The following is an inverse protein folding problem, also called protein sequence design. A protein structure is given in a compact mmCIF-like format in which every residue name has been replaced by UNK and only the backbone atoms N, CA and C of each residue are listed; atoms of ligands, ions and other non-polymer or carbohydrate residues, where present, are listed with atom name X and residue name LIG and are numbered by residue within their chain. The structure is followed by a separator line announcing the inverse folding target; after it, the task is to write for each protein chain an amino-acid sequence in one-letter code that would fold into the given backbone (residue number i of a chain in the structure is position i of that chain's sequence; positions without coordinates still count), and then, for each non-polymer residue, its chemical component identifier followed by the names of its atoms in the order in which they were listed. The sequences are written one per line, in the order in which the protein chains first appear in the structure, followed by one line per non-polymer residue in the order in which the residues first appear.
data_IF_649330072135
#
_entry.id   IF_649330072135
#
_cell.length_a   1.000
_cell.length_b   1.000
_cell.length_c   1.000
_cell.angle_alpha   90.00
_cell.angle_beta   90.00
_cell.angle_gamma   90.00
#
_symmetry.space_group_name_H-M   'P 1'
#
loop_
_entity.id
_entity.type
_entity.pdbx_description
1 polymer ?
#
# COMPACT_ATOMS: atom_id res chain seq x y z
N UNK A 1 17.52 -7.24 -25.45
CA UNK A 1 16.23 -8.66 -25.67
C UNK A 1 14.99 -8.16 -23.92
N UNK A 2 13.60 -8.52 -24.18
CA UNK A 2 13.07 -8.69 -23.10
C UNK A 2 12.66 -10.25 -23.13
N UNK A 3 12.63 -11.04 -22.16
CA UNK A 3 12.09 -12.45 -21.92
C UNK A 3 10.89 -12.32 -21.23
N UNK A 4 10.07 -13.36 -21.62
CA UNK A 4 8.63 -13.70 -20.43
C UNK A 4 9.14 -14.37 -19.25
N UNK A 5 8.59 -13.58 -18.01
CA UNK A 5 9.08 -14.25 -16.71
C UNK A 5 8.72 -15.83 -16.69
N UNK A 6 9.57 -16.73 -16.64
CA UNK A 6 8.60 -17.96 -16.00
C UNK A 6 8.03 -18.12 -14.37
N UNK A 7 6.94 -18.21 -14.72
CA UNK A 7 6.31 -18.64 -13.36
C UNK A 7 6.33 -19.99 -12.35
N UNK A 8 6.90 -19.80 -11.44
CA UNK A 8 7.45 -20.82 -10.69
C UNK A 8 8.20 -20.51 -9.46
N UNK A 9 8.30 -20.79 -8.59
CA UNK A 9 9.48 -21.02 -7.82
C UNK A 9 9.22 -19.49 -7.11
N UNK A 10 8.23 -19.32 -6.78
CA UNK A 10 7.98 -17.65 -5.60
C UNK A 10 7.87 -16.79 -6.63
N UNK A 11 7.46 -17.07 -7.79
CA UNK A 11 7.12 -16.13 -8.67
C UNK A 11 5.38 -16.13 -8.93
N UNK A 12 4.40 -15.04 -8.93
CA UNK A 12 3.16 -15.39 -8.93
C UNK A 12 2.63 -13.98 -9.30
N UNK A 13 1.47 -14.36 -10.23
CA UNK A 13 0.53 -13.03 -10.26
C UNK A 13 -0.16 -12.33 -9.46
N UNK A 14 -0.77 -11.48 -9.20
CA UNK A 14 -1.54 -10.81 -8.40
C UNK A 14 -2.64 -10.52 -9.16
N UNK A 15 -3.91 -10.86 -8.54
CA UNK A 15 -5.46 -11.36 -9.88
C UNK A 15 -5.98 -10.15 -9.75
N UNK A 16 -6.62 -9.32 -10.80
CA UNK A 16 -6.97 -8.11 -10.86
C UNK A 16 -8.49 -8.44 -10.72
N UNK A 17 -9.07 -7.26 -9.68
CA UNK A 17 -10.15 -7.49 -9.08
C UNK A 17 -11.25 -5.71 -9.08
N UNK A 18 -11.59 -5.57 -10.33
CA UNK A 18 -12.12 -4.19 -11.26
C UNK A 18 -13.97 -3.85 -10.18
N UNK A 19 -14.24 -4.54 -9.67
CA UNK A 19 -15.51 -4.37 -8.84
C UNK A 19 -15.98 -5.14 -7.65
N UNK A 20 -14.90 -4.88 -6.78
CA UNK A 20 -14.70 -5.23 -5.13
C UNK A 20 -15.22 -3.90 -4.88
N UNK A 21 -15.81 -3.73 -3.86
CA UNK A 21 -15.91 -2.67 -2.85
C UNK A 21 -14.74 -2.28 -2.22
N UNK A 22 -13.74 -1.18 -2.23
CA UNK A 22 -12.90 -0.83 -1.58
C UNK A 22 -13.43 -1.04 -0.04
N UNK A 23 -14.39 -0.84 0.54
CA UNK A 23 -14.91 -0.27 1.91
C UNK A 23 -14.91 -1.31 2.80
N UNK A 24 -14.34 -2.49 2.72
CA UNK A 24 -14.07 -4.04 3.50
C UNK A 24 -12.81 -4.33 3.20
N UNK A 25 -11.82 -3.55 3.00
CA UNK A 25 -9.91 -4.58 2.98
C UNK A 25 -10.03 -4.89 4.70
N UNK A 26 -10.24 -5.89 4.84
CA UNK A 26 -10.11 -6.41 6.24
C UNK A 26 -8.44 -6.86 6.48
N UNK A 27 -7.60 -6.83 5.65
CA UNK A 27 -6.48 -7.28 5.38
C UNK A 27 -5.65 -6.96 4.25
N UNK A 28 -5.59 -5.45 3.87
CA UNK A 28 -5.11 -4.69 2.92
C UNK A 28 -3.73 -4.70 2.97
N UNK A 29 -2.79 -5.40 2.26
CA UNK A 29 -1.58 -5.18 2.92
C UNK A 29 -0.79 -4.57 1.43
N UNK A 30 0.39 -3.44 2.43
CA UNK A 30 1.44 -2.95 0.95
C UNK A 30 2.40 -3.52 1.59
N UNK A 31 3.02 -4.15 -0.11
CA UNK A 31 4.71 -4.64 0.36
C UNK A 31 5.45 -3.80 -0.56
N UNK A 32 6.59 -3.52 -0.11
CA UNK A 32 7.73 -2.92 -1.29
C UNK A 32 9.27 -2.36 -0.51
N UNK A 33 10.02 -2.23 -0.99
CA UNK A 33 11.56 -1.77 -0.61
C UNK A 33 11.80 -0.09 -0.57
N UNK A 34 10.66 0.72 -0.37
CA UNK A 34 10.46 1.86 0.12
C UNK A 34 11.48 2.29 1.16
N UNK A 35 12.04 3.59 0.95
CA UNK A 35 12.89 3.78 1.94
C UNK A 35 12.50 4.12 3.71
N UNK A 36 13.21 3.62 4.27
CA UNK A 36 12.85 3.21 5.79
C UNK A 36 13.41 4.80 6.16
N UNK A 37 13.08 5.01 7.56
CA UNK A 37 13.33 6.03 8.79
C UNK A 37 15.27 6.86 8.10
N UNK A 38 15.05 8.04 8.00
CA UNK A 38 16.46 8.08 7.63
C UNK A 38 16.48 8.23 6.01
N UNK A 39 15.67 7.87 5.32
CA UNK A 39 15.91 7.91 3.87
C UNK A 39 16.95 6.62 3.39
N UNK A 40 16.99 5.79 4.42
CA UNK A 40 17.98 4.53 3.87
C UNK A 40 17.13 3.33 2.93
N UNK A 41 16.95 3.18 2.21
CA UNK A 41 16.29 1.82 1.17
C UNK A 41 16.00 0.84 2.26
N UNK A 42 15.66 0.00 1.93
CA UNK A 42 15.77 -1.32 2.34
C UNK A 42 16.12 -2.44 1.52
N UNK A 43 17.11 -3.09 1.82
CA UNK A 43 17.68 -4.44 1.05
C UNK A 43 16.20 -5.50 1.21
N UNK A 44 15.85 -5.53 1.94
CA UNK A 44 14.88 -7.06 2.54
C UNK A 44 13.05 -6.55 1.89
N UNK A 45 12.64 -7.07 1.15
CA UNK A 45 11.41 -6.56 1.41
C UNK A 45 10.39 -6.54 2.42
N UNK A 46 9.32 -5.32 2.78
CA UNK A 46 8.89 -5.15 4.01
C UNK A 46 7.71 -5.46 3.97
N UNK A 47 6.32 -5.65 4.71
CA UNK A 47 4.95 -5.24 4.32
C UNK A 47 4.21 -4.69 5.80
N UNK A 48 3.40 -4.50 5.52
CA UNK A 48 2.29 -3.30 6.55
C UNK A 48 0.94 -3.90 6.58
N UNK A 49 -0.27 -3.90 7.66
CA UNK A 49 -1.61 -3.96 6.83
C UNK A 49 -1.57 -2.46 7.04
N UNK A 50 -3.19 -2.01 6.42
CA UNK A 50 -3.62 -1.14 5.92
C UNK A 50 -5.02 -0.81 6.33
N UNK A 51 -5.46 0.00 6.91
CA UNK A 51 -6.93 0.38 6.93
C UNK A 51 -7.61 1.34 5.55
N UNK A 52 -8.39 1.15 4.85
CA UNK A 52 -8.90 1.93 3.66
C UNK A 52 -9.72 2.97 4.30
N UNK A 53 -9.70 4.31 4.10
CA UNK A 53 -9.97 5.45 4.44
C UNK A 53 -11.63 5.51 3.79
N UNK A 54 -12.34 6.01 4.27
CA UNK A 54 -13.46 6.97 3.74
C UNK A 54 -13.29 7.73 3.27
N UNK A 55 -13.96 8.07 2.14
CA UNK A 55 -13.95 9.58 1.46
C UNK A 55 -13.73 10.87 2.36
N UNK A 56 -14.86 10.39 3.44
CA UNK A 56 -14.62 11.86 4.11
C UNK A 56 -13.74 11.80 5.29
N UNK A 57 -13.27 10.88 5.46
CA UNK A 57 -11.92 10.62 6.57
C UNK A 57 -10.56 10.84 5.38
N UNK A 58 -10.70 10.72 4.52
CA UNK A 58 -9.63 10.92 3.62
C UNK A 58 -9.43 12.60 3.19
N UNK A 59 -10.67 13.20 3.06
CA UNK A 59 -10.62 14.98 2.75
C UNK A 59 -10.40 15.89 3.79
N UNK A 60 -11.16 14.92 5.28
CA UNK A 60 -10.19 16.13 6.24
C UNK A 60 -8.84 15.91 6.62
N UNK A 61 -8.28 14.86 6.15
CA UNK A 61 -7.03 14.57 6.46
C UNK A 61 -5.98 15.48 4.99
N UNK A 62 -6.57 15.45 3.88
CA UNK A 62 -5.78 16.10 2.74
C UNK A 62 -6.79 16.90 1.79
N UNK A 63 -6.05 18.07 1.34
CA UNK A 63 -6.78 19.10 0.46
C UNK A 63 -6.81 18.30 -0.76
N UNK A 64 -6.22 17.68 -1.41
CA UNK A 64 -6.28 17.64 -2.53
C UNK A 64 -6.45 15.59 -2.58
N UNK A 65 -8.17 14.81 -3.42
CA UNK A 65 -8.15 14.13 -3.17
C UNK A 65 -8.72 13.88 -4.96
N UNK A 66 -8.46 13.27 -5.97
CA UNK A 66 -9.14 12.68 -7.40
C UNK A 66 -9.89 11.61 -6.82
N UNK A 67 -11.31 11.75 -8.01
CA UNK A 67 -12.24 10.26 -7.95
C UNK A 67 -11.82 8.97 -8.14
N UNK A 68 -10.47 9.36 -9.12
CA UNK A 68 -9.70 7.69 -9.17
C UNK A 68 -8.92 7.13 -8.26
N UNK A 69 -8.68 8.06 -7.36
CA UNK A 69 -8.19 7.68 -5.92
C UNK A 69 -8.55 7.63 -4.60
N UNK A 70 -7.87 6.38 -3.61
CA UNK A 70 -8.28 6.38 -2.27
C UNK A 70 -7.42 6.70 -1.38
N UNK A 71 -7.71 6.12 -0.44
CA UNK A 71 -6.36 6.83 0.73
C UNK A 71 -6.71 5.52 1.50
N UNK A 72 -5.27 5.25 2.04
CA UNK A 72 -4.89 3.71 3.48
C UNK A 72 -3.67 4.22 4.26
N UNK A 73 -3.79 3.84 5.09
CA UNK A 73 -3.48 4.50 6.15
C UNK A 73 -3.44 2.92 7.02
N UNK A 74 -1.31 3.33 7.75
CA UNK A 74 -1.04 1.97 8.95
C UNK A 74 -1.23 2.97 9.81
N UNK A 75 -2.58 2.00 10.94
CA UNK A 75 -2.68 2.79 12.20
C UNK A 75 -1.68 2.24 13.00
N UNK A 76 -1.41 1.01 12.85
CA UNK A 76 -0.29 0.61 13.98
C UNK A 76 1.15 0.80 14.31
N UNK A 77 1.66 2.17 13.51
CA UNK A 77 2.54 3.37 13.57
C UNK A 77 2.46 3.83 14.26
N UNK A 78 2.81 3.27 15.31
CA UNK A 78 3.37 4.81 16.10
C UNK A 78 4.11 5.65 15.73
N UNK A 79 3.45 6.87 15.69
CA UNK A 79 4.06 8.40 15.42
C UNK A 79 5.40 8.55 15.48
N UNK A 80 6.29 7.72 14.38
CA UNK A 80 7.56 7.96 14.46
C UNK A 80 7.82 9.73 15.02
N UNK A 81 8.54 10.54 15.66
CA UNK A 81 9.09 11.32 15.85
C UNK A 81 9.86 12.45 14.64
N UNK A 82 8.87 13.31 14.28
CA UNK A 82 10.42 13.64 13.21
C UNK A 82 11.02 14.69 13.90
N UNK A 83 12.26 14.02 14.05
CA UNK A 83 13.45 14.69 14.67
C UNK A 83 13.83 15.89 13.55
#
# INVERSE_FOLDING_TARGET
MQEEVNLGNGIEVIPYKPSAPLTNCGDCVLAGWGRMQRYYPTFHLRWTTLTILTRAQCEYRHTIHRDNEFCAVDLDRKSVPLD
#
